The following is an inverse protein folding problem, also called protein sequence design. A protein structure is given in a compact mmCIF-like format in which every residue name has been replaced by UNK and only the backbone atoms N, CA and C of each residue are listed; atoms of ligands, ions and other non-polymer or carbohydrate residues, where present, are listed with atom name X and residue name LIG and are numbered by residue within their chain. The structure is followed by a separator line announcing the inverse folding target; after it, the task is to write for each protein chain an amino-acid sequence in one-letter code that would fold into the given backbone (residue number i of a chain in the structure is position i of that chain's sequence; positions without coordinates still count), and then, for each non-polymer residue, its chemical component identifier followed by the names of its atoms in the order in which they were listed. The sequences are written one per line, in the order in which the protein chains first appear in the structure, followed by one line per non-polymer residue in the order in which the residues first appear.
data_IF_193318217197
#
_entry.id   IF_193318217197
#
_cell.length_a   1.000
_cell.length_b   1.000
_cell.length_c   1.000
_cell.angle_alpha   90.00
_cell.angle_beta   90.00
_cell.angle_gamma   90.00
#
_symmetry.space_group_name_H-M   'P 1'
#
loop_
_entity.id
_entity.type
_entity.pdbx_description
1 polymer ?
#
# COMPACT_ATOMS: atom_id res chain seq x y z
N UNK A 1 -15.41 24.27 -13.44
CA UNK A 1 -15.21 22.73 -13.54
C UNK A 1 -14.26 21.76 -12.69
N UNK A 2 -15.18 21.23 -11.57
CA UNK A 2 -14.09 20.21 -10.73
C UNK A 2 -13.68 18.97 -11.79
N UNK A 3 -12.31 18.89 -11.68
CA UNK A 3 -12.26 17.86 -12.39
C UNK A 3 -12.30 16.38 -11.76
N UNK A 4 -13.13 15.67 -12.33
CA UNK A 4 -13.43 14.22 -11.38
C UNK A 4 -12.57 13.65 -10.71
N UNK A 5 -12.19 13.86 -9.43
CA UNK A 5 -11.50 13.27 -8.56
C UNK A 5 -12.37 11.78 -8.27
N UNK A 6 -10.77 10.98 -8.19
CA UNK A 6 -11.59 9.34 -7.94
C UNK A 6 -11.71 9.61 -6.53
N UNK A 7 -13.02 8.67 -6.09
CA UNK A 7 -13.67 8.69 -4.48
C UNK A 7 -12.89 8.59 -3.76
N UNK A 8 -11.69 7.93 -3.67
CA UNK A 8 -10.48 7.69 -2.28
C UNK A 8 -9.88 9.26 -2.40
N UNK A 9 -9.57 10.09 -3.40
CA UNK A 9 -8.89 11.37 -3.11
C UNK A 9 -9.86 12.14 -2.55
N UNK A 10 -11.06 12.14 -2.83
CA UNK A 10 -12.62 13.14 -2.90
C UNK A 10 -12.72 12.99 -0.98
N UNK A 11 -12.79 11.74 -0.56
CA UNK A 11 -13.11 11.59 0.41
C UNK A 11 -11.58 11.65 1.75
N UNK A 12 -10.60 11.15 1.60
CA UNK A 12 -9.09 11.69 1.40
C UNK A 12 -9.27 13.35 2.04
N UNK A 13 -9.49 14.43 0.68
CA UNK A 13 -9.71 15.83 0.84
C UNK A 13 -10.62 16.40 1.50
N UNK A 14 -11.82 15.54 1.73
CA UNK A 14 -12.90 15.81 2.99
C UNK A 14 -12.16 15.64 4.07
N UNK A 15 -11.25 14.57 4.48
CA UNK A 15 -10.68 14.37 5.78
C UNK A 15 -9.77 14.79 6.16
N UNK A 16 -8.99 16.05 5.56
CA UNK A 16 -8.22 16.84 5.54
C UNK A 16 -6.63 15.90 5.47
N UNK A 17 -6.62 15.13 5.00
CA UNK A 17 -5.42 14.50 4.89
C UNK A 17 -4.47 14.78 3.68
N UNK A 18 -3.36 15.03 4.01
CA UNK A 18 -2.14 15.82 3.45
C UNK A 18 -1.69 14.36 1.99
N UNK A 19 -1.44 15.76 0.79
CA UNK A 19 -1.07 14.91 -0.02
C UNK A 19 -2.57 14.10 -0.39
N UNK A 20 -3.49 14.29 -0.33
CA UNK A 20 -4.61 13.99 -0.96
C UNK A 20 -4.63 13.50 -2.26
N UNK A 21 -4.26 14.65 -3.14
CA UNK A 21 -4.05 14.47 -4.74
C UNK A 21 -3.06 13.35 -5.09
N UNK A 22 -2.34 12.56 -4.62
CA UNK A 22 -1.38 11.77 -4.50
C UNK A 22 -2.07 10.37 -4.32
N UNK A 23 -2.95 10.29 -3.41
CA UNK A 23 -3.92 8.81 -2.93
C UNK A 23 -4.90 8.32 -4.32
N UNK A 24 -4.99 6.97 -4.15
CA UNK A 24 -5.60 6.21 -5.45
C UNK A 24 -6.22 5.14 -4.69
N UNK A 25 -6.80 4.28 -4.92
CA UNK A 25 -7.23 2.81 -5.05
C UNK A 25 -5.99 2.18 -4.46
N UNK A 26 -4.89 2.20 -5.10
CA UNK A 26 -3.58 1.25 -5.11
C UNK A 26 -2.80 2.03 -4.02
N UNK A 27 -2.73 3.38 -3.43
CA UNK A 27 -2.15 3.29 -2.51
C UNK A 27 -2.85 2.82 -1.03
N UNK A 28 -4.00 2.52 -0.80
CA UNK A 28 -4.55 1.90 0.02
C UNK A 28 -4.43 0.42 -0.27
N UNK A 29 -4.38 -0.68 -1.00
CA UNK A 29 -3.56 -1.96 -1.28
C UNK A 29 -1.82 -2.02 -0.88
N UNK A 30 -1.11 -0.86 -1.25
CA UNK A 30 -0.06 -1.17 -1.01
C UNK A 30 0.40 -0.69 0.78
N UNK A 31 -0.81 -0.02 1.57
CA UNK A 31 -0.40 0.32 2.82
C UNK A 31 -0.89 -0.93 3.95
N UNK A 32 -1.89 -1.93 2.87
CA UNK A 32 -2.25 -2.75 3.72
C UNK A 32 -1.17 -4.06 3.59
N UNK A 33 -0.64 -4.15 2.55
CA UNK A 33 0.61 -5.21 2.54
C UNK A 33 1.83 -4.66 3.38
N UNK A 34 1.98 -3.27 3.45
CA UNK A 34 3.24 -3.01 3.85
C UNK A 34 3.09 -3.62 5.60
N UNK A 35 1.47 -3.29 6.04
CA UNK A 35 0.78 -3.36 7.33
C UNK A 35 0.91 -4.95 7.67
N UNK A 36 0.79 -5.32 7.15
CA UNK A 36 0.57 -7.13 7.10
C UNK A 36 2.17 -7.67 7.30
N UNK A 37 3.10 -7.46 6.35
CA UNK A 37 4.44 -7.51 6.64
C UNK A 37 5.35 -7.13 7.76
N UNK A 38 5.09 -5.97 8.10
CA UNK A 38 4.78 -5.09 9.78
C UNK A 38 4.70 -5.86 10.85
N UNK A 39 3.85 -6.14 10.61
CA UNK A 39 3.35 -7.10 11.99
C UNK A 39 4.08 -8.74 12.01
N UNK A 40 4.56 -8.84 11.16
CA UNK A 40 5.44 -10.28 11.06
C UNK A 40 4.54 -11.32 9.82
N UNK A 41 3.23 -10.96 9.20
CA UNK A 41 2.98 -12.17 8.73
C UNK A 41 3.62 -12.60 7.14
N UNK A 42 3.74 -13.96 7.11
CA UNK A 42 4.65 -14.58 6.31
C UNK A 42 3.93 -13.91 4.77
N UNK A 43 4.94 -13.86 3.45
CA UNK A 43 5.15 -13.76 2.46
C UNK A 43 3.84 -14.26 1.39
N UNK A 44 3.58 -15.12 2.04
CA UNK A 44 2.44 -16.10 1.30
C UNK A 44 1.25 -15.72 1.75
N UNK A 45 0.83 -15.29 3.10
CA UNK A 45 -0.52 -14.60 3.66
C UNK A 45 -0.86 -13.59 2.78
N UNK A 46 0.47 -12.44 2.57
CA UNK A 46 0.23 -11.27 2.03
C UNK A 46 -0.68 -11.49 0.47
N UNK A 47 0.55 -12.79 -0.26
CA UNK A 47 -0.35 -12.60 -1.27
C UNK A 47 -1.54 -13.21 -1.87
N UNK A 48 -1.96 -14.02 -0.74
CA UNK A 48 -3.44 -14.43 -1.01
C UNK A 48 -4.52 -13.36 -0.35
N UNK A 49 -4.17 -12.45 0.67
CA UNK A 49 -4.61 -11.17 0.93
C UNK A 49 -5.29 -10.52 0.30
N UNK A 50 -4.12 -10.02 -0.63
CA UNK A 50 -3.88 -9.40 -2.04
C UNK A 50 -4.93 -10.01 -2.88
N UNK A 51 -4.95 -11.41 -3.07
CA UNK A 51 -5.57 -12.20 -4.33
C UNK A 51 -4.52 -12.19 -5.21
N UNK A 52 -3.22 -12.25 -5.12
CA UNK A 52 -1.90 -12.02 -6.30
C UNK A 52 -1.72 -13.45 -6.93
N UNK A 53 -2.05 -13.89 -7.92
CA UNK A 53 -2.42 -14.77 -9.18
C UNK A 53 -0.42 -15.28 -9.11
N UNK A 54 0.59 -14.43 -8.75
CA UNK A 54 1.48 -14.80 -9.20
C UNK A 54 2.86 -14.08 -8.34
N UNK A 55 3.34 -15.14 -7.32
CA UNK A 55 4.16 -14.33 -6.11
C UNK A 55 5.05 -13.27 -6.43
N UNK A 56 5.57 -13.08 -8.18
CA UNK A 56 6.31 -12.22 -8.47
C UNK A 56 6.19 -10.67 -7.94
N UNK A 57 4.64 -10.54 -8.09
CA UNK A 57 4.28 -9.45 -7.97
C UNK A 57 3.67 -8.68 -6.42
N UNK A 58 3.91 -9.03 -5.33
CA UNK A 58 3.91 -9.48 -3.86
C UNK A 58 5.22 -9.28 -3.16
N UNK A 59 6.54 -10.13 -3.84
CA UNK A 59 7.79 -10.25 -3.63
C UNK A 59 8.55 -8.49 -3.46
N UNK A 60 7.76 -7.86 -4.34
CA UNK A 60 8.26 -6.03 -4.29
C UNK A 60 7.91 -5.87 -2.83
N UNK A 61 7.16 -6.16 -1.91
CA UNK A 61 7.31 -5.53 -0.83
C UNK A 61 8.00 -6.26 0.24
N UNK A 62 8.48 -7.57 -0.32
CA UNK A 62 9.74 -7.89 0.68
C UNK A 62 10.81 -6.98 0.62
N UNK A 63 11.16 -7.34 -0.94
CA UNK A 63 12.77 -6.52 -1.24
C UNK A 63 12.92 -4.94 -0.43
N UNK A 64 11.72 -4.62 -0.34
CA UNK A 64 11.65 -3.46 0.31
C UNK A 64 12.36 -3.51 1.51
N UNK A 65 12.54 -4.45 1.77
CA UNK A 65 12.89 -4.45 3.79
C UNK A 65 14.49 -4.85 3.46
N UNK A 66 15.41 -4.20 4.59
CA UNK A 66 16.38 -4.37 4.73
C UNK A 66 16.65 -5.65 6.23
N UNK A 67 17.32 -6.58 5.53
CA UNK A 67 17.28 -7.88 6.61
C UNK A 67 17.71 -7.18 8.09
N UNK A 68 16.66 -7.53 9.06
CA UNK A 68 16.43 -6.97 10.05
C UNK A 68 15.56 -5.73 10.56
N UNK A 69 15.83 -4.85 9.42
CA UNK A 69 14.54 -4.00 9.06
C UNK A 69 12.88 -4.13 9.76
N UNK A 70 12.36 -3.39 10.50
CA UNK A 70 10.94 -3.44 11.01
C UNK A 70 10.77 -2.05 10.25
N UNK A 71 11.14 -1.08 9.50
CA UNK A 71 10.92 0.49 9.53
C UNK A 71 9.41 0.18 8.53
N UNK A 72 8.60 0.69 8.53
CA UNK A 72 7.58 0.86 7.63
C UNK A 72 8.15 1.47 5.86
N UNK A 73 8.33 0.71 5.25
CA UNK A 73 8.72 1.03 3.96
C UNK A 73 7.76 1.20 3.08
N UNK A 74 7.47 2.26 2.96
CA UNK A 74 6.44 3.28 1.81
C UNK A 74 7.46 3.37 -0.04
N UNK A 75 8.04 2.00 -0.28
CA UNK A 75 8.84 2.53 -1.61
C UNK A 75 7.97 3.36 -3.03
N UNK A 76 6.93 4.09 -2.53
CA UNK A 76 6.11 5.12 -3.58
C UNK A 76 6.36 6.30 -2.73
N UNK A 77 6.44 6.66 -1.45
CA UNK A 77 6.92 7.87 -0.78
C UNK A 77 7.53 8.62 -1.91
#
# INVERSE_FOLDING_TARGET
MYPRAGLVRRVATAAGIDHADQLSPHSLRHSIATLLLDRGHPLHIVQDFLGHADPRTTRVYDRARAPGDRTPHHPWA
#
